data_IF_434289595541
#
_entry.id   IF_434289595541
#
_cell.length_a   1.000
_cell.length_b   1.000
_cell.length_c   1.000
_cell.angle_alpha   90.00
_cell.angle_beta   90.00
_cell.angle_gamma   90.00
#
_symmetry.space_group_name_H-M   'P 1'
#
loop_
_entity.id
_entity.type
_entity.pdbx_description
1 polymer ?
#
# COMPACT_ATOMS: atom_id res chain seq x y z
N UNK A 1 12.77 -38.36 -55.92
CA UNK A 1 13.35 -37.60 -54.31
C UNK A 1 12.12 -36.91 -53.95
N UNK A 2 11.61 -37.34 -53.07
CA UNK A 2 10.46 -36.61 -51.56
C UNK A 2 10.28 -35.64 -52.10
N UNK A 3 9.13 -35.10 -51.21
CA UNK A 3 7.69 -35.45 -50.72
C UNK A 3 7.11 -34.11 -50.22
N UNK A 4 5.66 -33.47 -50.83
CA UNK A 4 3.98 -34.42 -50.26
C UNK A 4 3.95 -33.66 -49.05
N UNK A 5 3.19 -32.59 -49.14
CA UNK A 5 2.57 -32.10 -47.91
C UNK A 5 2.90 -31.87 -46.38
N UNK A 6 2.41 -30.20 -46.25
CA UNK A 6 2.37 -29.87 -44.73
C UNK A 6 2.81 -30.26 -43.61
N UNK A 7 3.41 -29.01 -42.72
CA UNK A 7 3.93 -28.68 -41.19
C UNK A 7 2.84 -27.84 -40.56
N UNK A 8 1.98 -28.32 -40.10
CA UNK A 8 1.67 -28.14 -38.69
C UNK A 8 2.81 -27.55 -37.75
N UNK A 9 2.84 -26.55 -37.26
CA UNK A 9 3.85 -25.87 -36.25
C UNK A 9 3.85 -25.73 -35.13
N UNK A 10 2.71 -26.00 -33.68
CA UNK A 10 2.98 -26.35 -32.61
C UNK A 10 2.66 -25.05 -31.84
N UNK A 11 1.87 -24.91 -32.04
CA UNK A 11 1.25 -23.92 -30.30
C UNK A 11 1.61 -24.37 -29.03
N UNK A 12 2.78 -23.79 -28.84
CA UNK A 12 2.75 -24.89 -27.22
C UNK A 12 2.28 -24.22 -26.43
N UNK A 13 1.08 -25.19 -25.55
CA UNK A 13 0.57 -24.90 -24.55
C UNK A 13 1.80 -25.21 -23.11
N UNK A 14 1.77 -24.45 -22.92
CA UNK A 14 2.45 -23.82 -21.58
C UNK A 14 2.27 -24.93 -20.55
N UNK A 15 2.58 -25.98 -20.43
CA UNK A 15 1.72 -27.14 -19.17
C UNK A 15 1.41 -26.29 -17.81
N UNK A 16 0.64 -26.38 -17.53
CA UNK A 16 -0.14 -26.14 -15.83
C UNK A 16 0.58 -26.95 -14.75
N UNK A 17 2.08 -27.36 -14.90
CA UNK A 17 2.63 -28.16 -14.15
C UNK A 17 3.42 -27.21 -13.35
N UNK A 18 3.73 -26.46 -12.21
CA UNK A 18 5.00 -26.20 -11.30
C UNK A 18 4.87 -24.80 -10.53
N UNK A 19 3.78 -24.10 -10.70
CA UNK A 19 3.62 -22.63 -9.61
C UNK A 19 2.91 -23.40 -8.25
N UNK A 20 3.58 -23.94 -7.51
CA UNK A 20 3.58 -23.95 -5.98
C UNK A 20 4.57 -22.49 -6.05
N UNK A 21 3.66 -21.31 -5.85
CA UNK A 21 3.97 -20.24 -5.69
C UNK A 21 4.52 -19.55 -4.61
N UNK A 22 6.18 -19.84 -4.62
CA UNK A 22 6.61 -18.89 -3.24
C UNK A 22 6.36 -17.36 -3.54
N UNK A 23 4.49 -16.81 -3.55
CA UNK A 23 4.65 -15.81 -4.08
C UNK A 23 5.47 -15.01 -2.80
N UNK A 24 5.96 -13.80 -3.40
CA UNK A 24 6.69 -12.54 -3.07
C UNK A 24 5.78 -12.17 -2.33
N UNK A 25 5.21 -11.73 -1.30
CA UNK A 25 4.67 -11.14 -0.71
C UNK A 25 4.93 -9.53 -1.44
N UNK A 26 3.56 -8.10 -1.33
CA UNK A 26 3.93 -7.55 -1.76
C UNK A 26 4.96 -6.60 -1.04
N UNK A 27 5.72 -5.82 -1.88
CA UNK A 27 6.83 -4.93 -1.38
C UNK A 27 6.47 -4.27 -0.28
N UNK A 28 7.12 -3.61 0.75
CA UNK A 28 7.25 -2.97 1.56
C UNK A 28 6.87 -1.63 1.56
N UNK A 29 6.16 -0.42 1.80
CA UNK A 29 5.55 0.93 1.42
C UNK A 29 6.38 1.53 2.56
N UNK A 30 6.89 2.39 2.58
CA UNK A 30 7.87 3.87 3.49
C UNK A 30 7.00 4.85 3.61
N UNK A 31 6.23 4.78 4.36
CA UNK A 31 5.42 6.17 4.47
C UNK A 31 6.49 7.89 4.07
N UNK A 32 7.58 7.88 5.03
CA UNK A 32 8.30 9.27 4.69
C UNK A 32 8.70 9.24 2.95
N UNK A 33 8.67 8.68 2.25
CA UNK A 33 9.52 8.49 0.66
C UNK A 33 7.68 9.20 0.35
N UNK A 34 6.84 9.73 0.74
CA UNK A 34 5.70 10.14 0.42
C UNK A 34 5.33 11.43 0.82
N UNK A 35 4.62 12.70 0.03
CA UNK A 35 4.46 13.87 0.18
C UNK A 35 3.50 14.08 1.19
N UNK A 36 3.43 14.96 2.33
CA UNK A 36 2.27 14.64 3.49
C UNK A 36 0.84 15.73 2.35
N UNK A 37 -0.33 15.28 3.17
CA UNK A 37 -1.40 15.31 2.48
C UNK A 37 -1.84 16.93 3.16
N UNK A 38 -1.36 17.32 4.61
CA UNK A 38 -1.74 18.49 5.01
C UNK A 38 -0.09 19.10 5.77
N UNK A 39 0.24 20.22 5.20
CA UNK A 39 1.38 20.74 6.04
C UNK A 39 1.19 22.12 6.00
N UNK A 40 1.73 22.70 7.37
CA UNK A 40 1.81 24.29 7.94
C UNK A 40 3.02 24.17 8.94
N UNK A 41 3.23 25.51 9.38
CA UNK A 41 4.35 25.54 10.37
C UNK A 41 4.24 25.15 11.45
N UNK A 42 3.23 24.42 11.98
CA UNK A 42 3.31 23.97 13.18
C UNK A 42 3.68 22.35 13.23
N UNK A 43 2.79 21.51 11.76
CA UNK A 43 3.05 20.41 11.70
C UNK A 43 3.06 19.99 10.25
N UNK A 44 2.65 18.32 10.05
CA UNK A 44 2.35 17.98 9.05
C UNK A 44 1.89 16.45 9.09
N UNK A 45 0.36 15.75 8.10
CA UNK A 45 -0.23 14.63 7.95
C UNK A 45 -0.20 13.96 7.18
N UNK A 46 -0.32 12.77 7.04
CA UNK A 46 -0.43 11.54 5.80
C UNK A 46 -1.33 10.72 6.30
N UNK A 47 -1.65 10.56 5.12
CA UNK A 47 -2.94 9.34 5.35
C UNK A 47 -2.58 8.24 3.90
N UNK A 48 -2.66 6.95 4.23
CA UNK A 48 -1.94 5.97 2.99
C UNK A 48 -3.34 4.72 3.40
N UNK A 49 -4.28 4.65 2.13
CA UNK A 49 -5.07 3.80 2.14
C UNK A 49 -4.95 2.55 1.14
N UNK A 50 -5.89 1.95 0.81
CA UNK A 50 -5.90 1.39 -0.11
C UNK A 50 -5.90 1.45 -1.86
N UNK A 51 -5.81 2.44 -2.02
CA UNK A 51 -5.89 3.43 -3.09
C UNK A 51 -4.32 3.35 -3.84
N UNK A 52 -3.56 3.91 -2.70
CA UNK A 52 -2.13 3.88 -2.58
C UNK A 52 -1.47 2.58 -2.32
N UNK A 53 -2.06 1.85 -1.37
CA UNK A 53 -0.81 0.90 -1.21
C UNK A 53 -1.97 -0.55 -1.41
N UNK A 54 -2.28 -1.54 -2.23
CA UNK A 54 -3.65 -2.44 -2.74
C UNK A 54 -3.10 -3.64 -1.51
N UNK A 55 -2.59 -3.95 -1.21
CA UNK A 55 -2.09 -4.77 0.51
C UNK A 55 -3.19 -4.66 1.21
N UNK A 56 -3.77 -3.13 1.50
CA UNK A 56 -4.68 -2.31 2.70
C UNK A 56 -6.92 -2.85 2.35
N UNK A 57 -6.59 -2.88 0.75
CA UNK A 57 -7.77 -3.72 0.35
C UNK A 57 -8.10 -4.75 0.77
N UNK A 58 -7.28 -5.85 1.75
CA UNK A 58 -7.94 -6.73 2.29
C UNK A 58 -8.41 -6.93 3.69
N UNK A 59 -7.96 -5.61 4.37
CA UNK A 59 -8.50 -5.81 5.87
C UNK A 59 -8.96 -4.22 6.03
N UNK A 60 -9.62 -3.05 5.23
CA UNK A 60 -10.52 -2.16 5.51
C UNK A 60 -9.47 -1.42 6.26
N UNK A 61 -8.29 -1.39 6.38
CA UNK A 61 -7.58 -0.76 7.30
C UNK A 61 -6.85 0.45 6.81
N UNK A 62 -6.53 1.76 7.10
CA UNK A 62 -5.74 2.81 6.39
C UNK A 62 -4.82 3.04 7.67
N UNK A 63 -3.43 3.72 7.42
CA UNK A 63 -2.53 4.29 8.28
C UNK A 63 -2.74 5.57 8.13
N UNK A 64 -2.66 6.11 9.22
CA UNK A 64 -2.38 7.68 8.99
C UNK A 64 -1.11 8.33 10.40
N UNK A 65 -0.18 9.02 9.93
CA UNK A 65 0.78 9.49 10.14
C UNK A 65 0.74 11.36 10.23
N UNK A 66 1.13 11.46 11.59
CA UNK A 66 1.27 12.50 12.24
C UNK A 66 2.09 13.01 12.86
N UNK A 67 2.62 14.27 12.66
CA UNK A 67 3.69 14.86 12.98
C UNK A 67 3.39 16.59 13.12
N UNK A 68 3.52 16.81 14.55
CA UNK A 68 3.36 18.16 15.00
C UNK A 68 4.27 18.87 16.43
N UNK A 69 4.92 19.93 16.37
CA UNK A 69 5.70 20.47 16.81
C UNK A 69 5.49 20.87 18.52
N UNK A 70 6.06 21.10 19.09
CA UNK A 70 5.88 20.98 20.39
C UNK A 70 4.79 22.10 20.55
N UNK A 71 3.85 22.28 21.60
CA UNK A 71 2.76 22.83 21.54
C UNK A 71 1.62 23.15 20.30
N UNK A 72 1.80 22.34 19.77
CA UNK A 72 1.05 22.46 18.37
C UNK A 72 -0.24 21.39 18.73
N UNK A 73 -1.18 21.22 17.91
CA UNK A 73 -2.63 20.33 17.90
C UNK A 73 -2.98 20.13 16.59
N UNK A 74 -3.36 18.84 16.68
CA UNK A 74 -4.43 18.59 15.67
C UNK A 74 -5.78 19.61 15.83
N UNK A 75 -6.56 20.38 14.89
CA UNK A 75 -7.61 20.68 14.99
C UNK A 75 -8.54 19.55 15.30
N UNK A 76 -9.89 19.72 15.78
CA UNK A 76 -11.30 18.80 15.94
C UNK A 76 -11.12 18.54 14.77
N UNK A 77 -11.54 17.09 14.80
CA UNK A 77 -12.43 16.21 13.64
C UNK A 77 -12.92 15.45 13.74
N UNK A 78 -13.56 14.43 13.18
CA UNK A 78 -14.12 13.02 12.99
C UNK A 78 -14.02 12.74 12.07
N UNK A 79 -13.62 11.22 11.74
CA UNK A 79 -13.48 10.20 10.75
C UNK A 79 -14.63 9.64 10.85
N UNK A 80 -16.27 9.50 9.78
CA UNK A 80 -17.07 9.16 10.36
C UNK A 80 -17.90 7.70 10.19
N UNK A 81 -16.29 6.79 9.35
CA UNK A 81 -16.61 5.87 8.96
C UNK A 81 -15.40 4.85 9.76
N UNK A 82 -14.24 5.23 10.43
CA UNK A 82 -13.07 5.17 11.14
C UNK A 82 -13.09 4.87 11.85
N UNK A 83 -12.94 3.51 13.31
CA UNK A 83 -12.28 3.55 14.21
C UNK A 83 -10.65 3.53 14.83
N UNK A 84 -10.00 5.11 15.14
CA UNK A 84 -9.22 4.72 14.86
C UNK A 84 -7.98 4.31 16.46
N UNK A 85 -7.15 3.79 16.03
CA UNK A 85 -5.97 3.22 17.13
C UNK A 85 -4.63 4.85 17.35
N UNK A 86 -4.27 5.51 17.94
CA UNK A 86 -3.87 6.37 18.30
C UNK A 86 -2.40 5.47 18.75
N UNK A 87 -1.05 5.62 18.36
CA UNK A 87 0.16 5.07 18.70
C UNK A 87 1.00 6.24 18.79
N UNK A 88 1.84 6.36 20.19
CA UNK A 88 2.75 7.70 19.91
C UNK A 88 4.33 7.07 20.15
N UNK A 89 4.41 7.59 18.68
CA UNK A 89 6.32 7.23 18.34
C UNK A 89 7.07 7.60 19.06
N UNK A 90 7.12 9.07 19.37
CA UNK A 90 7.93 10.23 20.15
C UNK A 90 6.71 11.17 20.91
N UNK A 91 7.45 11.86 21.96
CA UNK A 91 7.11 13.18 22.82
C UNK A 91 5.34 12.28 23.47
N UNK A 92 5.16 13.45 23.91
CA UNK A 92 3.43 13.21 24.69
C UNK A 92 2.67 14.19 23.90
N UNK A 93 1.35 13.84 23.85
CA UNK A 93 -0.15 14.61 23.16
C UNK A 93 -0.53 14.49 24.84
N UNK A 94 -2.04 15.29 24.94
CA UNK A 94 -3.23 15.76 25.74
C UNK A 94 -4.25 15.67 24.94
#
# INVERSE_FOLDING_TARGET
MNNLFGHEGNKRKKSDEGRRGSGKGPDSYNLFDRKPDYKNDYGWSLALDQSEYSPLKHSDISVYLVNLSAGAMMAPHINPTATEYGIVLRGSGS
#
